data_IF_804446556261
#
_entry.id   IF_804446556261
#
_cell.length_a   1.000
_cell.length_b   1.000
_cell.length_c   1.000
_cell.angle_alpha   90.00
_cell.angle_beta   90.00
_cell.angle_gamma   90.00
#
_symmetry.space_group_name_H-M   'P 1'
#
loop_
_entity.id
_entity.type
_entity.pdbx_description
1 polymer ?
#
# COMPACT_ATOMS: atom_id res chain seq x y z
N UNK A 1 5.86 -15.33 -26.92
CA UNK A 1 6.43 -15.01 -25.24
C UNK A 1 5.39 -15.74 -24.24
N UNK A 2 4.02 -15.09 -24.34
CA UNK A 2 3.04 -15.78 -23.05
C UNK A 2 3.21 -17.44 -23.35
N UNK A 3 2.52 -18.00 -24.51
CA UNK A 3 2.00 -19.13 -24.93
C UNK A 3 3.63 -19.97 -24.48
N UNK A 4 5.02 -19.57 -24.90
CA UNK A 4 5.81 -20.72 -25.01
C UNK A 4 5.67 -20.99 -23.06
N UNK A 5 6.34 -20.07 -22.36
CA UNK A 5 6.45 -19.98 -21.01
C UNK A 5 5.15 -20.45 -20.19
N UNK A 6 3.98 -19.84 -19.84
CA UNK A 6 2.92 -19.64 -19.22
C UNK A 6 2.64 -21.50 -19.32
N UNK A 7 2.73 -21.95 -20.78
CA UNK A 7 2.47 -23.44 -20.80
C UNK A 7 3.08 -24.17 -19.60
N UNK A 8 4.40 -23.74 -19.70
CA UNK A 8 5.27 -24.64 -19.04
C UNK A 8 5.51 -24.58 -17.75
N UNK A 9 5.04 -23.52 -17.21
CA UNK A 9 4.83 -22.76 -15.87
C UNK A 9 3.53 -24.03 -15.54
N UNK A 10 2.21 -24.24 -16.33
CA UNK A 10 1.80 -24.59 -15.52
C UNK A 10 1.52 -26.53 -15.91
N UNK A 11 1.98 -26.66 -17.22
CA UNK A 11 2.35 -28.25 -17.20
C UNK A 11 3.56 -28.73 -17.12
N UNK A 12 4.44 -28.24 -16.30
CA UNK A 12 5.80 -28.78 -15.84
C UNK A 12 6.36 -28.44 -14.57
N UNK A 13 5.23 -27.80 -14.01
CA UNK A 13 5.49 -26.89 -12.41
C UNK A 13 6.93 -25.58 -12.30
N UNK A 14 7.10 -25.23 -13.26
CA UNK A 14 8.21 -24.23 -13.09
C UNK A 14 8.00 -23.33 -12.41
N UNK A 15 8.77 -22.62 -12.01
CA UNK A 15 9.07 -21.50 -10.59
C UNK A 15 8.91 -20.71 -11.60
N UNK A 16 8.79 -19.06 -10.91
CA UNK A 16 8.84 -17.76 -11.31
C UNK A 16 9.55 -17.05 -10.20
N UNK A 17 10.45 -15.86 -10.71
CA UNK A 17 10.36 -15.12 -9.46
C UNK A 17 10.26 -13.47 -9.80
N UNK A 18 10.13 -12.49 -9.66
CA UNK A 18 9.75 -11.12 -9.65
C UNK A 18 11.22 -10.23 -9.36
N UNK A 19 11.67 -10.16 -10.22
CA UNK A 19 13.08 -9.36 -9.37
C UNK A 19 12.91 -8.04 -9.98
N UNK A 20 12.86 -7.34 -8.98
CA UNK A 20 12.85 -5.60 -8.97
C UNK A 20 13.75 -4.76 -8.60
N UNK A 21 13.49 -5.01 -6.88
CA UNK A 21 14.76 -4.75 -6.20
C UNK A 21 15.99 -4.82 -6.19
N UNK A 22 16.95 -4.01 -5.73
CA UNK A 22 18.16 -3.94 -5.50
C UNK A 22 18.79 -4.01 -3.69
N UNK A 23 20.03 -3.83 -3.40
CA UNK A 23 20.55 -3.89 -2.59
C UNK A 23 20.44 -2.44 -1.73
N UNK A 24 19.88 -1.62 -2.66
CA UNK A 24 19.92 0.17 -1.88
C UNK A 24 18.59 0.90 -2.77
N UNK A 25 18.04 -0.19 -3.52
CA UNK A 25 16.76 0.27 -4.25
C UNK A 25 15.47 -0.54 -3.80
N UNK A 26 14.55 -0.12 -3.17
CA UNK A 26 13.52 -1.15 -2.89
C UNK A 26 12.42 -0.27 -3.03
N UNK A 27 12.16 0.61 -2.49
CA UNK A 27 10.57 1.96 -2.32
C UNK A 27 10.67 2.84 -3.75
N UNK A 28 12.06 3.33 -4.04
CA UNK A 28 12.30 3.70 -4.93
C UNK A 28 12.77 2.52 -6.09
N UNK A 29 11.72 2.44 -7.05
CA UNK A 29 11.66 1.37 -8.08
C UNK A 29 12.45 1.98 -9.54
N UNK A 30 12.36 3.58 -9.36
CA UNK A 30 12.56 4.50 -10.21
C UNK A 30 14.33 4.27 -10.37
N UNK A 31 15.24 4.51 -9.32
CA UNK A 31 16.26 4.50 -9.39
C UNK A 31 17.11 3.04 -9.29
N UNK A 32 16.58 2.40 -9.71
CA UNK A 32 17.40 0.85 -9.91
C UNK A 32 18.39 0.92 -11.01
N UNK A 33 19.83 0.55 -10.42
CA UNK A 33 20.82 0.46 -11.20
C UNK A 33 21.11 -0.52 -12.73
N UNK A 34 20.49 -1.97 -12.16
CA UNK A 34 20.94 -2.70 -12.99
C UNK A 34 20.47 -2.63 -14.71
N UNK A 35 21.56 -2.49 -14.91
CA UNK A 35 21.36 -2.29 -16.28
C UNK A 35 21.15 -3.48 -17.14
N UNK A 36 20.49 -2.55 -18.42
CA UNK A 36 20.36 -3.47 -19.95
C UNK A 36 20.69 -2.29 -20.81
N UNK A 37 21.75 -3.05 -21.25
CA UNK A 37 22.67 -2.52 -22.74
C UNK A 37 22.20 -3.14 -24.00
N UNK A 38 21.46 -2.12 -24.90
CA UNK A 38 21.53 -2.55 -26.01
C UNK A 38 22.21 -3.13 -26.72
N UNK A 39 22.30 -4.31 -27.53
CA UNK A 39 23.30 -4.71 -28.24
C UNK A 39 22.49 -5.61 -29.75
N UNK A 40 22.48 -4.95 -30.86
CA UNK A 40 21.68 -5.02 -31.83
C UNK A 40 19.95 -5.26 -31.41
N UNK A 41 19.23 -6.41 -31.63
CA UNK A 41 18.03 -6.68 -31.12
C UNK A 41 18.11 -7.42 -29.79
N UNK A 42 18.85 -7.13 -28.92
CA UNK A 42 19.30 -8.44 -27.94
C UNK A 42 19.79 -7.35 -26.72
N UNK A 43 19.27 -7.36 -25.83
CA UNK A 43 20.16 -6.68 -24.62
C UNK A 43 20.96 -7.70 -23.82
N UNK A 44 22.13 -7.26 -22.75
CA UNK A 44 23.02 -7.48 -22.32
C UNK A 44 22.57 -6.80 -20.81
N UNK A 45 22.36 -7.57 -19.90
CA UNK A 45 21.69 -7.55 -18.51
C UNK A 45 23.56 -7.27 -17.80
N UNK A 46 23.75 -6.40 -16.91
CA UNK A 46 24.49 -6.62 -15.63
C UNK A 46 24.08 -5.90 -14.69
N UNK A 47 24.11 -6.40 -13.36
CA UNK A 47 24.28 -6.00 -11.60
C UNK A 47 23.55 -6.76 -11.14
N UNK A 48 22.74 -6.72 -9.81
CA UNK A 48 22.52 -7.44 -9.28
C UNK A 48 20.95 -6.97 -8.95
N UNK A 49 20.01 -7.93 -8.45
CA UNK A 49 18.82 -7.82 -7.62
C UNK A 49 19.04 -8.37 -6.50
N UNK A 50 17.85 -7.94 -5.64
CA UNK A 50 18.22 -8.32 -3.96
C UNK A 50 16.54 -8.80 -3.70
N UNK A 51 16.74 -9.34 -2.47
CA UNK A 51 15.57 -9.55 -1.71
C UNK A 51 14.52 -10.86 -2.46
N UNK A 52 14.84 -11.74 -3.27
CA UNK A 52 14.02 -12.17 -4.39
C UNK A 52 13.68 -13.44 -4.01
N UNK A 53 12.51 -13.37 -3.47
CA UNK A 53 11.28 -14.44 -3.22
C UNK A 53 11.52 -15.97 -4.40
N UNK A 54 11.94 -16.80 -4.35
CA UNK A 54 12.26 -17.96 -5.33
C UNK A 54 13.65 -17.53 -5.66
N UNK A 55 14.69 -16.67 -5.94
CA UNK A 55 15.37 -16.39 -6.93
C UNK A 55 15.95 -17.63 -6.99
N UNK A 56 16.44 -18.68 -5.44
CA UNK A 56 17.64 -19.43 -5.39
C UNK A 56 16.51 -21.04 -6.05
N UNK A 57 15.40 -20.91 -6.46
CA UNK A 57 14.43 -21.76 -6.59
C UNK A 57 13.83 -21.85 -8.26
N UNK A 58 13.58 -20.31 -8.66
CA UNK A 58 13.34 -20.21 -9.91
C UNK A 58 13.31 -20.53 -11.29
N UNK A 59 12.69 -21.14 -12.49
CA UNK A 59 13.48 -21.49 -13.47
C UNK A 59 13.47 -20.37 -14.53
N UNK A 60 12.87 -19.31 -14.37
CA UNK A 60 12.22 -18.29 -15.14
C UNK A 60 12.03 -17.15 -14.22
N UNK A 61 12.77 -16.24 -14.61
CA UNK A 61 12.42 -14.59 -13.66
C UNK A 61 12.15 -13.39 -14.69
N UNK A 62 11.44 -12.54 -14.05
CA UNK A 62 11.07 -11.40 -14.54
C UNK A 62 11.44 -10.42 -13.96
N UNK A 63 12.60 -10.01 -14.83
CA UNK A 63 13.71 -8.94 -14.50
C UNK A 63 13.64 -7.39 -14.53
N UNK A 64 13.59 -6.41 -14.23
CA UNK A 64 13.21 -5.26 -14.26
C UNK A 64 14.43 -4.41 -14.42
N UNK A 65 15.14 -3.83 -15.27
CA UNK A 65 16.52 -3.40 -15.73
C UNK A 65 16.40 -1.88 -16.37
N UNK A 66 17.37 -1.25 -16.21
CA UNK A 66 17.20 0.80 -17.29
C UNK A 66 18.22 0.31 -18.01
N UNK A 67 18.11 0.96 -19.01
CA UNK A 67 19.28 1.16 -19.82
C UNK A 67 20.15 2.59 -19.77
N UNK A 68 19.15 3.18 -18.54
CA UNK A 68 20.02 4.72 -18.23
C UNK A 68 19.30 5.18 -17.10
N UNK A 69 20.50 4.67 -15.74
CA UNK A 69 19.57 5.20 -14.39
C UNK A 69 19.05 6.48 -13.79
N UNK A 70 19.87 7.86 -14.83
CA UNK A 70 19.68 9.07 -15.14
C UNK A 70 17.62 9.27 -15.98
N UNK A 71 17.64 8.58 -16.65
CA UNK A 71 16.07 8.27 -17.82
C UNK A 71 15.25 7.86 -16.24
N UNK A 72 15.16 7.20 -15.37
CA UNK A 72 14.48 7.03 -13.82
C UNK A 72 13.42 6.09 -14.92
N UNK A 73 12.19 6.65 -14.53
CA UNK A 73 11.04 5.38 -14.59
C UNK A 73 10.93 5.51 -16.13
N UNK A 74 11.62 6.44 -16.93
CA UNK A 74 11.31 6.23 -18.70
C UNK A 74 12.64 5.33 -19.06
N UNK A 75 13.45 5.01 -18.35
CA UNK A 75 15.16 4.20 -18.59
C UNK A 75 14.59 2.46 -18.53
N UNK A 76 13.62 2.08 -17.93
CA UNK A 76 12.91 0.90 -17.23
C UNK A 76 12.27 0.28 -18.26
N UNK A 77 12.94 -1.14 -18.73
CA UNK A 77 12.12 -1.96 -19.63
C UNK A 77 12.22 -3.59 -18.17
N UNK A 78 11.62 -4.69 -18.93
CA UNK A 78 11.30 -5.72 -18.35
C UNK A 78 11.56 -6.77 -19.48
N UNK A 79 12.40 -7.63 -18.50
CA UNK A 79 13.27 -8.82 -19.42
C UNK A 79 12.81 -10.13 -18.95
N UNK A 80 12.36 -11.48 -19.64
CA UNK A 80 12.11 -13.17 -19.00
C UNK A 80 13.78 -13.49 -19.27
N UNK A 81 14.47 -13.50 -18.01
CA UNK A 81 15.48 -14.44 -18.13
C UNK A 81 15.25 -15.82 -17.07
N UNK A 82 16.35 -16.78 -18.52
CA UNK A 82 15.87 -18.61 -17.16
C UNK A 82 17.26 -18.48 -16.69
N UNK A 83 17.45 -18.88 -15.67
CA UNK A 83 18.12 -19.42 -14.30
C UNK A 83 19.55 -19.66 -15.26
N UNK A 84 19.34 -21.05 -16.29
CA UNK A 84 20.20 -21.23 -16.53
C UNK A 84 21.14 -21.06 -17.94
N UNK A 85 20.97 -19.81 -18.34
CA UNK A 85 21.79 -18.81 -18.87
C UNK A 85 23.22 -18.45 -18.67
N UNK A 86 23.77 -18.18 -19.10
CA UNK A 86 25.28 -18.12 -18.98
C UNK A 86 25.30 -16.21 -18.57
N UNK A 87 25.92 -16.56 -17.05
CA UNK A 87 26.12 -15.21 -16.15
C UNK A 87 24.85 -14.92 -15.27
N UNK A 88 23.51 -15.94 -15.29
CA UNK A 88 22.55 -15.62 -14.10
C UNK A 88 23.51 -16.37 -13.22
N UNK A 89 23.27 -15.80 -11.80
CA UNK A 89 24.10 -16.64 -10.26
C UNK A 89 23.06 -16.36 -9.31
N UNK A 90 22.77 -17.10 -8.83
CA UNK A 90 21.87 -16.96 -7.76
C UNK A 90 23.08 -16.71 -6.24
N UNK A 91 22.54 -15.54 -5.19
CA UNK A 91 23.10 -15.82 -4.13
C UNK A 91 22.76 -17.51 -3.01
N UNK A 92 23.47 -17.06 -1.76
CA UNK A 92 22.67 -17.73 -0.36
C UNK A 92 21.37 -17.45 0.10
N UNK A 93 20.78 -18.65 0.79
CA UNK A 93 19.59 -18.12 1.33
C UNK A 93 19.83 -16.70 2.45
N UNK A 94 18.74 -16.31 2.52
CA UNK A 94 18.65 -14.93 3.29
C UNK A 94 18.05 -15.13 4.92
N UNK A 95 18.76 -15.04 5.53
CA UNK A 95 17.80 -15.13 6.87
C UNK A 95 17.16 -14.68 7.30
N UNK A 96 16.19 -15.09 7.37
CA UNK A 96 14.59 -13.93 8.20
C UNK A 96 14.02 -13.99 9.26
N UNK A 97 13.49 -13.22 10.00
CA UNK A 97 12.73 -13.16 10.86
C UNK A 97 11.58 -14.17 11.21
N UNK A 98 10.75 -14.07 9.93
CA UNK A 98 9.50 -14.78 9.63
C UNK A 98 9.61 -15.69 8.04
N UNK A 99 8.62 -16.08 7.76
CA UNK A 99 8.64 -16.51 5.98
C UNK A 99 10.10 -17.57 6.21
N UNK A 100 10.53 -18.28 6.73
CA UNK A 100 11.58 -18.64 6.64
C UNK A 100 11.86 -19.79 5.47
N UNK A 101 10.54 -20.69 5.52
CA UNK A 101 10.53 -21.38 4.56
C UNK A 101 10.65 -21.00 3.20
N UNK A 102 10.20 -20.02 2.76
CA UNK A 102 10.36 -18.97 1.57
C UNK A 102 11.82 -18.48 1.69
N UNK A 103 12.13 -19.22 0.55
CA UNK A 103 13.68 -18.81 -0.45
C UNK A 103 13.41 -17.72 -0.80
N UNK A 104 14.54 -16.87 -0.34
CA UNK A 104 14.79 -15.91 -0.70
C UNK A 104 16.45 -15.23 -0.76
N UNK A 105 16.98 -14.71 -1.92
CA UNK A 105 18.18 -14.44 -2.05
C UNK A 105 18.50 -13.46 -3.27
N UNK A 106 19.85 -13.30 -3.33
CA UNK A 106 20.47 -12.17 -4.10
C UNK A 106 20.46 -12.95 -5.48
N UNK A 107 20.11 -11.96 -6.48
CA UNK A 107 20.55 -12.66 -8.25
C UNK A 107 21.59 -11.72 -8.40
N UNK A 108 22.51 -12.19 -8.96
CA UNK A 108 23.65 -11.34 -9.93
C UNK A 108 23.57 -11.54 -11.10
N UNK A 109 23.86 -11.04 -12.32
CA UNK A 109 23.81 -11.10 -13.93
C UNK A 109 24.96 -10.73 -14.53
N UNK A 110 25.89 -10.93 -14.89
CA UNK A 110 27.30 -10.65 -15.28
C UNK A 110 27.12 -11.21 -17.23
N UNK A 111 27.16 -9.90 -17.72
CA UNK A 111 26.59 -9.63 -19.34
C UNK A 111 25.98 -11.22 -20.05
N UNK A 112 24.55 -10.90 -19.52
CA UNK A 112 23.46 -11.73 -19.70
C UNK A 112 22.96 -11.17 -20.97
N UNK A 113 22.95 -12.42 -22.32
CA UNK A 113 22.59 -11.72 -23.08
C UNK A 113 20.86 -12.39 -23.00
N UNK A 114 19.75 -11.58 -23.04
CA UNK A 114 18.36 -11.48 -23.66
C UNK A 114 17.98 -11.19 -24.64
N UNK A 115 17.49 -12.14 -25.46
CA UNK A 115 17.14 -12.18 -26.78
C UNK A 115 15.78 -11.27 -26.49
N UNK A 116 15.82 -10.64 -28.32
CA UNK A 116 14.34 -9.69 -28.43
C UNK A 116 12.78 -10.45 -28.42
N UNK A 117 13.24 -11.23 -28.41
CA UNK A 117 11.55 -12.63 -28.32
C UNK A 117 11.45 -12.64 -26.06
N UNK A 118 12.79 -12.48 -26.31
CA UNK A 118 12.08 -12.21 -24.27
C UNK A 118 12.41 -11.16 -23.51
N UNK A 119 12.05 -10.07 -23.98
CA UNK A 119 11.85 -8.66 -23.59
C UNK A 119 10.33 -8.51 -23.92
N UNK A 120 9.76 -8.53 -22.32
CA UNK A 120 8.50 -8.08 -21.76
C UNK A 120 7.78 -7.03 -21.83
N UNK A 121 8.86 -5.99 -21.39
CA UNK A 121 8.49 -4.54 -21.78
C UNK A 121 9.59 -4.05 -22.32
N UNK A 122 9.40 -2.97 -23.65
CA UNK A 122 10.81 -1.99 -23.83
C UNK A 122 10.99 -1.42 -23.00
N UNK A 123 12.39 -0.70 -22.70
CA UNK A 123 12.57 0.65 -21.63
C UNK A 123 11.53 1.63 -22.11
N UNK A 124 10.99 2.70 -20.77
CA UNK A 124 10.61 3.50 -20.91
C UNK A 124 8.51 2.84 -20.72
N UNK A 125 8.57 1.52 -21.07
CA UNK A 125 7.35 0.75 -20.47
C UNK A 125 7.34 -0.66 -19.35
N UNK A 126 8.68 -0.76 -18.85
CA UNK A 126 8.90 -1.37 -17.62
C UNK A 126 8.63 -0.78 -15.92
N UNK A 127 8.14 0.03 -15.86
CA UNK A 127 7.95 0.94 -14.83
C UNK A 127 6.33 0.85 -14.93
N UNK A 128 5.89 1.01 -15.49
CA UNK A 128 4.27 1.52 -15.93
C UNK A 128 4.03 -0.34 -15.90
N UNK A 129 4.56 -1.51 -16.39
CA UNK A 129 4.06 -3.04 -16.06
C UNK A 129 4.41 -3.58 -14.84
N UNK A 130 5.29 -2.77 -13.80
CA UNK A 130 5.82 -2.61 -12.87
C UNK A 130 4.82 -2.64 -12.14
N UNK A 131 4.42 -1.25 -12.25
CA UNK A 131 3.00 -0.59 -11.22
C UNK A 131 1.93 -1.38 -10.99
N UNK A 132 1.40 -1.68 -12.69
CA UNK A 132 0.30 -2.16 -12.69
C UNK A 132 0.26 -3.77 -12.30
N UNK A 133 1.22 -4.56 -12.32
CA UNK A 133 1.51 -5.64 -11.75
C UNK A 133 1.18 -5.72 -10.14
N UNK A 134 1.92 -4.58 -9.25
CA UNK A 134 1.52 -4.23 -8.11
C UNK A 134 0.07 -4.09 -7.61
N UNK A 135 -0.58 -3.55 -8.11
CA UNK A 135 -2.14 -3.14 -8.42
C UNK A 135 -2.76 -4.34 -8.35
N UNK A 136 -2.28 -5.02 -8.87
CA UNK A 136 -2.98 -6.33 -8.76
C UNK A 136 -2.40 -7.86 -7.80
N UNK A 137 -1.55 -7.53 -7.73
CA UNK A 137 -0.79 -8.73 -6.39
C UNK A 137 -1.14 -7.95 -5.25
N UNK A 138 -0.74 -6.60 -4.72
CA UNK A 138 -1.19 -6.21 -3.51
C UNK A 138 -2.55 -7.10 -2.75
N UNK A 139 -4.10 -6.97 -3.47
CA UNK A 139 -4.86 -7.63 -2.74
C UNK A 139 -4.35 -9.09 -2.25
N UNK A 140 -3.53 -10.22 -2.30
CA UNK A 140 -3.23 -11.23 -2.60
C UNK A 140 -2.16 -11.20 -1.29
N UNK A 141 -1.48 -9.94 -1.20
CA UNK A 141 -0.44 -10.13 0.59
C UNK A 141 -2.28 -9.50 1.36
N UNK A 142 -2.58 -8.59 1.21
CA UNK A 142 -3.80 -8.29 1.88
C UNK A 142 -4.54 -9.47 2.48
N UNK A 143 -4.50 -10.90 1.54
CA UNK A 143 -5.41 -11.82 2.07
C UNK A 143 -4.33 -12.71 2.75
N UNK A 144 -3.13 -12.92 2.34
CA UNK A 144 -1.90 -13.45 3.29
C UNK A 144 -2.46 -13.30 4.59
N UNK A 145 -2.42 -11.61 5.14
CA UNK A 145 -2.21 -10.84 5.95
C UNK A 145 -3.47 -11.19 6.75
N UNK A 146 -4.91 -11.22 6.00
CA UNK A 146 -6.48 -11.72 6.42
C UNK A 146 -5.91 -13.42 7.25
N UNK A 147 -5.59 -14.78 6.54
CA UNK A 147 -5.38 -15.44 6.88
C UNK A 147 -4.31 -15.72 7.98
N UNK A 148 -3.53 -14.93 8.60
CA UNK A 148 -2.46 -15.05 9.67
C UNK A 148 -3.21 -14.44 10.93
N UNK A 149 -4.10 -12.64 10.65
CA UNK A 149 -4.54 -12.31 11.59
C UNK A 149 -6.06 -13.18 12.41
N UNK A 150 -6.80 -13.92 11.37
CA UNK A 150 -7.65 -15.47 11.86
C UNK A 150 -6.98 -16.28 12.18
N UNK A 151 -5.85 -16.76 11.82
CA UNK A 151 -5.14 -17.78 12.55
C UNK A 151 -5.24 -17.54 13.91
N UNK A 152 -4.58 -16.26 14.25
CA UNK A 152 -3.97 -16.18 15.01
C UNK A 152 -5.38 -15.64 16.33
N UNK A 153 -6.04 -15.39 15.91
CA UNK A 153 -7.51 -14.53 16.50
C UNK A 153 -8.17 -16.24 16.96
N UNK A 154 -8.48 -17.31 16.26
CA UNK A 154 -8.93 -18.26 16.41
C UNK A 154 -8.37 -19.28 17.48
N UNK A 155 -7.22 -19.03 17.13
CA UNK A 155 -6.06 -19.43 18.56
C UNK A 155 -6.40 -19.10 19.79
N UNK A 156 -6.55 -17.80 19.60
CA UNK A 156 -6.91 -16.98 21.02
C UNK A 156 -7.75 -16.91 21.63
N UNK A 157 -8.88 -17.31 20.61
CA UNK A 157 -9.86 -17.34 21.50
C UNK A 157 -10.19 -19.01 21.50
N UNK A 158 -9.44 -20.10 21.23
CA UNK A 158 -9.36 -21.25 21.51
C UNK A 158 -8.80 -21.17 23.10
N UNK A 159 -7.69 -21.06 23.43
CA UNK A 159 -6.53 -20.49 24.45
C UNK A 159 -7.47 -19.78 25.28
N UNK A 160 -8.15 -18.83 25.55
CA UNK A 160 -8.80 -17.72 26.46
C UNK A 160 -10.16 -18.36 26.70
N UNK A 161 -10.91 -19.67 26.15
CA UNK A 161 -11.77 -20.42 26.31
C UNK A 161 -11.65 -21.46 27.47
N UNK A 162 -10.28 -21.93 27.52
CA UNK A 162 -9.96 -23.04 28.20
C UNK A 162 -9.01 -22.26 29.18
N UNK A 163 -7.94 -21.52 29.22
CA UNK A 163 -7.19 -20.80 30.16
C UNK A 163 -7.91 -20.46 31.36
N UNK A 164 -7.85 -20.84 33.08
CA UNK A 164 -8.37 -20.60 34.00
C UNK A 164 -7.22 -19.11 34.78
N UNK A 165 -7.80 -18.48 35.45
CA UNK A 165 -6.85 -17.56 36.26
C UNK A 165 -8.13 -17.06 37.22
N UNK A 166 -7.88 -16.60 38.35
CA UNK A 166 -8.66 -15.93 39.52
C UNK A 166 -9.62 -16.59 39.51
N UNK A 167 -9.96 -18.01 39.42
CA UNK A 167 -11.28 -18.76 39.65
C UNK A 167 -11.86 -18.96 38.58
N UNK A 168 -11.82 -18.02 37.20
CA UNK A 168 -12.80 -17.73 35.95
C UNK A 168 -11.79 -18.08 34.37
N UNK A 169 -12.82 -18.63 33.35
CA UNK A 169 -11.97 -18.50 32.46
C UNK A 169 -11.74 -17.54 31.92
N UNK A 170 -10.56 -16.81 30.83
CA UNK A 170 -9.94 -15.70 30.78
C UNK A 170 -11.00 -15.33 29.87
N UNK A 171 -11.99 -15.83 28.90
CA UNK A 171 -12.94 -15.53 28.17
C UNK A 171 -14.01 -14.65 29.07
N UNK A 172 -14.42 -14.88 30.35
CA UNK A 172 -15.42 -14.40 31.50
C UNK A 172 -14.90 -12.63 31.60
N UNK A 173 -13.68 -12.55 31.21
CA UNK A 173 -13.07 -11.37 32.28
C UNK A 173 -13.46 -9.74 30.58
N UNK A 174 -14.09 -8.89 30.85
CA UNK A 174 -14.72 -8.18 29.97
C UNK A 174 -13.20 -7.35 29.22
N UNK A 175 -11.95 -7.26 29.75
CA UNK A 175 -11.13 -6.76 29.12
C UNK A 175 -10.85 -8.05 27.80
N UNK A 176 -10.84 -8.85 28.24
CA UNK A 176 -10.36 -10.03 26.65
C UNK A 176 -11.17 -10.03 26.22
N UNK A 177 -12.79 -9.77 26.00
CA UNK A 177 -13.94 -9.98 25.66
C UNK A 177 -13.65 -8.66 24.59
N UNK A 178 -13.30 -7.38 25.36
CA UNK A 178 -12.90 -5.90 24.54
C UNK A 178 -11.74 -6.46 23.16
N UNK A 179 -10.87 -7.15 23.24
CA UNK A 179 -9.94 -7.71 22.79
C UNK A 179 -10.10 -8.73 22.01
N UNK A 180 -10.82 -9.35 22.10
CA UNK A 180 -11.56 -10.12 20.80
C UNK A 180 -12.71 -9.17 20.04
N UNK A 181 -12.85 -9.21 20.62
CA UNK A 181 -14.46 -7.61 19.25
C UNK A 181 -13.42 -6.91 18.65
N UNK A 182 -12.53 -6.64 18.71
CA UNK A 182 -11.56 -5.44 18.33
C UNK A 182 -10.88 -6.52 17.07
N UNK A 183 -10.45 -7.83 17.91
CA UNK A 183 -9.62 -8.55 16.58
C UNK A 183 -10.60 -9.12 15.76
N UNK A 184 -11.47 -9.41 16.04
CA UNK A 184 -12.85 -9.72 14.95
C UNK A 184 -13.03 -8.94 14.36
N UNK A 185 -13.11 -7.82 14.37
CA UNK A 185 -13.43 -6.73 13.48
C UNK A 185 -12.37 -6.13 12.80
N UNK A 186 -11.45 -6.14 13.15
CA UNK A 186 -10.13 -6.11 12.31
C UNK A 186 -10.32 -6.97 11.31
N UNK A 187 -10.30 -8.08 11.64
CA UNK A 187 -9.96 -9.13 10.74
C UNK A 187 -11.51 -9.57 9.79
N UNK A 188 -12.38 -9.13 9.61
CA UNK A 188 -13.86 -8.65 8.80
C UNK A 188 -13.94 -7.53 8.10
N UNK A 189 -13.48 -6.51 8.51
CA UNK A 189 -13.15 -5.10 7.89
C UNK A 189 -12.50 -5.44 6.89
N UNK A 190 -10.62 -5.98 7.57
CA UNK A 190 -9.85 -6.38 6.35
C UNK A 190 -10.14 -7.25 5.14
N UNK A 191 -11.10 -8.45 5.40
CA UNK A 191 -11.54 -9.33 4.89
C UNK A 191 -12.06 -8.60 3.69
N UNK A 192 -13.40 -7.60 4.14
CA UNK A 192 -13.96 -6.79 2.87
C UNK A 192 -13.41 -6.11 1.82
N UNK A 193 -12.27 -5.38 2.62
CA UNK A 193 -11.29 -4.43 1.81
C UNK A 193 -10.39 -5.67 0.55
N UNK A 194 -10.40 -6.09 1.06
CA UNK A 194 -9.73 -7.45 0.74
C UNK A 194 -10.09 -8.04 -0.46
N UNK A 195 -11.65 -8.12 -0.33
CA UNK A 195 -12.25 -9.13 -1.55
C UNK A 195 -12.86 -7.85 -2.48
N UNK A 196 -13.28 -6.72 -2.00
CA UNK A 196 -13.31 -5.76 -2.88
C UNK A 196 -12.56 -5.14 -3.79
N UNK A 197 -10.92 -5.08 -3.44
CA UNK A 197 -10.04 -5.40 -4.54
C UNK A 197 -9.64 -5.99 -5.21
N UNK A 198 -9.85 -7.65 -4.78
CA UNK A 198 -9.29 -8.54 -5.85
C UNK A 198 -10.72 -8.16 -6.93
N UNK A 199 -12.23 -8.05 -5.94
CA UNK A 199 -13.53 -8.06 -7.16
C UNK A 199 -13.09 -7.10 -8.05
N UNK A 200 -12.11 -5.73 -8.04
CA UNK A 200 -12.19 -4.80 -8.91
C UNK A 200 -11.32 -5.52 -10.11
N UNK A 201 -10.35 -6.28 -9.45
CA UNK A 201 -9.18 -6.78 -10.36
C UNK A 201 -9.74 -7.49 -11.32
N UNK A 202 -10.56 -8.58 -11.18
CA UNK A 202 -11.08 -9.54 -11.76
C UNK A 202 -12.37 -8.67 -12.98
N UNK A 203 -13.11 -7.72 -12.19
CA UNK A 203 -14.01 -7.22 -12.82
C UNK A 203 -13.10 -6.19 -13.90
N UNK A 204 -11.55 -6.01 -14.12
CA UNK A 204 -11.18 -5.54 -14.68
C UNK A 204 -11.19 -3.40 -15.14
N UNK A 205 -11.30 -3.44 -13.31
CA UNK A 205 -11.53 -2.33 -13.05
C UNK A 205 -10.18 -1.39 -12.69
N UNK A 206 -9.65 -0.60 -12.78
CA UNK A 206 -8.18 0.12 -12.03
C UNK A 206 -8.72 -0.20 -10.46
N UNK A 207 -7.89 -1.25 -9.84
CA UNK A 207 -7.79 -1.36 -8.21
C UNK A 207 -6.75 -0.50 -7.03
N UNK A 208 -5.88 0.19 -8.40
CA UNK A 208 -4.86 0.86 -7.28
C UNK A 208 -5.03 1.34 -6.58
N UNK A 209 -6.04 1.83 -6.16
CA UNK A 209 -6.52 2.76 -5.03
C UNK A 209 -7.25 1.60 -3.46
N UNK A 210 -7.62 0.82 -4.56
CA UNK A 210 -8.50 -0.14 -3.46
C UNK A 210 -7.71 -1.54 -2.70
N UNK A 211 -6.40 -1.87 -3.59
CA UNK A 211 -5.52 -2.51 -3.60
C UNK A 211 -4.73 -1.95 -2.82
N UNK A 212 -4.15 -0.54 -2.79
CA UNK A 212 -2.89 0.21 -1.38
C UNK A 212 -3.82 0.27 -0.77
N UNK A 213 -5.43 0.74 -0.35
CA UNK A 213 -6.08 0.39 0.88
C UNK A 213 -6.11 -0.73 1.29
N UNK A 214 -6.42 -1.85 0.83
CA UNK A 214 -6.25 -3.09 1.45
C UNK A 214 -4.74 -3.79 1.71
N UNK A 215 -4.12 -3.55 0.91
CA UNK A 215 -2.59 -3.68 1.16
C UNK A 215 -2.43 -3.18 3.03
N UNK A 216 -2.07 -2.00 2.57
CA UNK A 216 -1.59 -1.67 4.38
C UNK A 216 -2.77 -1.50 5.12
N UNK A 217 -4.12 -1.50 5.14
CA UNK A 217 -5.05 -1.85 6.43
C UNK A 217 -4.95 -3.14 6.65
N UNK A 218 -5.03 -4.54 5.56
CA UNK A 218 -4.91 -5.65 6.36
C UNK A 218 -3.55 -5.98 6.91
N UNK A 219 -2.35 -5.42 7.15
CA UNK A 219 -1.35 -5.53 6.84
C UNK A 219 -1.12 -5.61 8.26
N UNK A 220 -1.29 -4.22 8.31
CA UNK A 220 -1.00 -3.51 10.10
C UNK A 220 -2.49 -3.59 10.75
N UNK A 221 -3.25 -4.48 10.47
CA UNK A 221 -4.41 -5.14 11.20
C UNK A 221 -4.06 -6.31 11.83
N UNK A 222 -3.65 -7.30 10.74
CA UNK A 222 -2.78 -8.09 11.02
C UNK A 222 -1.78 -7.98 12.13
N UNK A 223 -1.14 -7.19 11.97
CA UNK A 223 0.10 -7.05 13.17
C UNK A 223 -0.26 -6.88 14.59
N UNK A 224 -1.35 -5.87 14.78
CA UNK A 224 -2.25 -5.77 16.34
C UNK A 224 -2.90 -6.93 16.28
N UNK A 225 -3.28 -7.89 15.53
CA UNK A 225 -4.22 -8.82 15.81
C UNK A 225 -3.42 -10.28 16.07
N UNK A 226 -2.39 -9.95 15.65
CA UNK A 226 -1.26 -11.20 16.07
C UNK A 226 -0.53 -10.65 17.11
N UNK A 227 -0.22 -9.38 17.70
CA UNK A 227 0.54 -9.08 18.83
C UNK A 227 -0.95 -9.53 20.07
N UNK A 228 -2.11 -8.86 19.72
CA UNK A 228 -3.29 -9.28 21.17
C UNK A 228 -3.33 -10.75 21.18
N UNK A 229 -3.07 -11.52 20.21
CA UNK A 229 -2.92 -12.99 20.48
C UNK A 229 -1.78 -13.86 21.21
N UNK A 230 -0.33 -12.93 21.03
CA UNK A 230 0.51 -13.22 21.89
C UNK A 230 0.68 -12.50 23.06
N UNK A 231 0.12 -12.03 23.15
CA UNK A 231 -0.67 -11.63 24.80
C UNK A 231 -1.71 -11.60 25.52
N UNK A 232 -2.52 -12.58 25.04
CA UNK A 232 -3.91 -13.60 25.45
C UNK A 232 -3.05 -14.76 25.51
N UNK A 233 -1.68 -15.26 24.96
CA UNK A 233 -1.52 -16.45 25.57
C UNK A 233 -0.26 -16.23 26.78
N UNK A 234 0.02 -15.04 27.04
CA UNK A 234 0.95 -14.43 27.86
C UNK A 234 2.23 -15.05 27.75
N UNK A 235 2.88 -15.66 28.50
CA UNK A 235 4.59 -16.32 28.85
C UNK A 235 4.75 -17.19 27.37
N UNK A 236 3.21 -18.46 27.37
CA UNK A 236 3.26 -19.09 26.43
C UNK A 236 3.45 -18.74 24.96
N UNK A 237 2.90 -17.42 24.70
CA UNK A 237 2.80 -17.12 23.86
C UNK A 237 4.02 -16.48 22.82
N UNK A 238 4.95 -16.42 23.80
CA UNK A 238 6.41 -15.94 23.71
C UNK A 238 7.42 -17.40 23.35
N UNK A 239 6.45 -17.89 23.52
CA UNK A 239 7.44 -19.81 23.33
C UNK A 239 7.43 -20.45 22.03
N UNK A 240 8.04 -20.89 21.15
CA UNK A 240 8.39 -21.49 20.13
C UNK A 240 7.53 -22.88 19.90
N UNK A 241 6.78 -23.32 21.42
CA UNK A 241 6.07 -24.52 21.54
C UNK A 241 4.63 -23.77 21.24
N UNK A 242 3.96 -22.68 20.57
CA UNK A 242 2.70 -22.30 20.35
C UNK A 242 2.87 -21.47 19.14
N UNK A 243 1.70 -21.35 18.04
CA UNK A 243 2.20 -21.13 16.84
C UNK A 243 1.71 -19.76 16.66
N UNK A 244 1.02 -18.70 17.69
CA UNK A 244 1.65 -17.45 17.87
C UNK A 244 2.87 -16.61 17.60
N UNK A 245 4.20 -17.29 18.06
CA UNK A 245 5.18 -16.26 17.82
C UNK A 245 5.55 -16.62 16.51
N UNK A 246 5.01 -17.41 15.55
CA UNK A 246 5.53 -17.86 14.23
C UNK A 246 4.82 -17.07 13.18
N UNK A 247 3.47 -16.80 13.72
CA UNK A 247 2.54 -15.61 13.60
C UNK A 247 3.05 -14.10 13.40
N UNK A 248 3.53 -13.55 14.52
CA UNK A 248 3.64 -12.27 14.89
C UNK A 248 5.28 -12.37 13.84
N UNK A 249 6.01 -13.73 13.66
CA UNK A 249 7.42 -13.06 12.82
C UNK A 249 7.12 -12.53 11.57
N UNK A 250 6.44 -13.85 10.79
CA UNK A 250 5.59 -14.02 9.50
C UNK A 250 4.80 -12.75 9.39
N UNK A 251 4.22 -12.46 10.00
CA UNK A 251 3.11 -10.87 9.44
C UNK A 251 4.13 -9.75 9.77
N UNK A 252 4.88 -9.21 9.89
CA UNK A 252 5.87 -8.54 10.04
C UNK A 252 6.33 -7.77 8.41
N UNK A 253 6.95 -8.62 7.81
CA UNK A 253 6.96 -8.92 6.26
C UNK A 253 5.99 -7.95 5.75
N UNK A 254 4.95 -8.30 5.96
CA UNK A 254 3.75 -7.70 4.99
C UNK A 254 3.68 -6.36 4.87
N UNK A 255 3.85 -5.57 5.92
CA UNK A 255 4.26 -4.47 5.89
C UNK A 255 5.20 -3.35 5.31
N UNK A 256 6.23 -4.58 4.79
CA UNK A 256 7.45 -4.28 4.46
C UNK A 256 7.45 -3.83 2.62
N UNK A 257 7.24 -5.22 2.35
CA UNK A 257 7.39 -5.92 0.91
C UNK A 257 6.18 -5.35 -0.23
N UNK A 258 6.35 -5.14 -1.27
CA UNK A 258 5.31 -4.89 -1.94
C UNK A 258 4.83 -3.84 -2.12
N UNK A 259 5.48 -2.59 -1.02
CA UNK A 259 5.53 -1.42 -1.17
C UNK A 259 5.42 -1.04 0.22
N UNK A 260 5.89 -0.47 1.36
CA UNK A 260 6.09 -0.61 2.49
C UNK A 260 4.20 0.28 2.92
N UNK A 261 4.14 -0.09 3.95
CA UNK A 261 2.53 0.79 4.40
C UNK A 261 2.98 2.27 4.24
N UNK A 262 3.81 3.09 4.20
CA UNK A 262 4.00 4.34 3.80
C UNK A 262 4.30 4.64 2.21
N UNK A 263 4.35 3.78 1.90
CA UNK A 263 4.32 3.96 -0.12
C UNK A 263 2.37 3.99 -0.22
N UNK A 264 2.15 3.03 0.24
CA UNK A 264 0.62 2.62 0.32
C UNK A 264 0.02 4.16 0.47
N UNK A 265 0.39 4.67 1.58
CA UNK A 265 -0.17 6.03 2.22
C UNK A 265 -0.01 6.98 1.05
N UNK A 266 0.91 7.13 0.86
CA UNK A 266 1.55 8.02 -0.45
C UNK A 266 0.48 8.31 -1.75
N UNK A 267 0.45 6.80 -2.02
CA UNK A 267 -0.63 6.30 -3.57
C UNK A 267 -2.53 6.75 -2.75
N UNK A 268 -2.61 6.65 -1.87
CA UNK A 268 -3.96 6.65 -1.33
C UNK A 268 -4.00 8.30 -0.74
N UNK A 269 -2.87 9.02 -0.30
CA UNK A 269 -3.05 10.34 -0.02
C UNK A 269 -2.87 11.14 -1.52
N UNK A 270 -2.47 10.74 -2.25
CA UNK A 270 -2.16 11.21 -3.86
C UNK A 270 -3.43 11.65 -4.35
N UNK A 271 -4.04 10.53 -4.30
CA UNK A 271 -5.81 10.01 -4.80
C UNK A 271 -6.83 11.11 -4.43
N UNK A 272 -6.67 11.19 -2.58
CA UNK A 272 -7.65 12.35 -1.89
C UNK A 272 -7.54 13.36 -2.19
N UNK A 273 -6.30 13.87 -2.03
CA UNK A 273 -5.89 15.13 -2.41
C UNK A 273 -6.13 15.47 -3.79
N UNK A 274 -5.65 15.21 -4.59
CA UNK A 274 -6.44 15.50 -6.29
C UNK A 274 -7.53 15.44 -6.27
N UNK A 275 -8.25 13.97 -6.21
CA UNK A 275 -9.95 13.44 -6.45
C UNK A 275 -10.79 14.78 -5.65
N UNK A 276 -10.66 15.39 -4.37
CA UNK A 276 -11.58 15.59 -3.28
C UNK A 276 -12.28 17.47 -3.86
N UNK A 277 -13.43 16.69 -4.38
CA UNK A 277 -13.99 18.27 -4.10
C UNK A 277 -14.67 18.42 -2.88
N UNK A 278 -14.35 19.95 -2.34
CA UNK A 278 -15.03 20.40 -1.42
C UNK A 278 -16.52 20.43 -0.90
N UNK A 279 -16.57 19.74 0.06
CA UNK A 279 -17.73 19.22 0.22
C UNK A 279 -18.66 20.86 0.95
N UNK A 280 -17.64 20.88 1.45
CA UNK A 280 -17.65 22.76 1.87
C UNK A 280 -17.68 23.87 0.88
N UNK A 281 -18.70 24.35 0.53
CA UNK A 281 -18.33 25.70 0.24
C UNK A 281 -17.36 26.55 0.19
N UNK A 282 -16.85 27.48 0.18
CA UNK A 282 -15.87 28.43 0.48
C UNK A 282 -16.67 29.26 1.43
N UNK A 283 -16.11 29.58 2.45
CA UNK A 283 -16.43 30.61 3.54
C UNK A 283 -17.47 31.72 2.88
N UNK A 284 -17.11 32.57 2.54
CA UNK A 284 -18.12 33.35 1.16
C UNK A 284 -19.33 32.82 1.15
N UNK A 285 -19.54 31.38 0.59
CA UNK A 285 -21.00 30.86 -0.15
C UNK A 285 -21.02 30.26 0.91
N UNK A 286 -21.10 29.81 2.48
CA UNK A 286 -21.75 29.30 3.25
C UNK A 286 -22.86 29.89 3.75
N UNK A 287 -24.51 29.52 3.80
CA UNK A 287 -25.65 30.17 4.29
C UNK A 287 -25.22 31.22 4.86
N UNK A 288 -25.76 32.67 5.13
CA UNK A 288 -26.27 33.17 6.39
C UNK A 288 -27.43 32.90 7.35
N UNK A 289 -26.42 32.52 8.77
CA UNK A 289 -27.64 32.09 9.49
C UNK A 289 -28.24 33.39 10.13
N UNK A 290 -29.35 33.94 9.90
CA UNK A 290 -29.67 35.49 9.98
C UNK A 290 -29.78 35.33 11.63
N UNK A 291 -30.30 34.44 12.71
CA UNK A 291 -30.38 34.38 13.89
C UNK A 291 -28.87 34.41 14.63
N UNK A 292 -28.10 34.11 14.55
CA UNK A 292 -26.13 34.28 14.51
C UNK A 292 -25.85 35.33 14.18
N UNK A 293 -25.81 35.71 12.86
CA UNK A 293 -24.94 36.46 12.02
C UNK A 293 -25.14 37.87 12.74
N UNK A 294 -24.60 38.43 14.02
CA UNK A 294 -24.45 39.45 14.33
C UNK A 294 -25.06 40.83 13.40
N UNK A 295 -26.34 41.21 14.11
CA UNK A 295 -26.66 42.19 13.07
C UNK A 295 -28.15 42.86 12.60
N UNK A 296 -28.88 42.02 13.71
CA UNK A 296 -30.36 42.03 13.81
C UNK A 296 -31.22 43.27 13.00
N UNK A 297 -32.40 42.77 12.28
CA UNK A 297 -33.33 43.79 12.02
C UNK A 297 -33.11 44.85 10.93
N UNK A 298 -32.28 44.26 9.84
CA UNK A 298 -32.47 45.26 8.47
C UNK A 298 -32.60 43.97 7.47
N UNK A 299 -33.58 43.33 7.03
CA UNK A 299 -33.78 42.83 6.00
C UNK A 299 -33.74 43.68 4.41
N UNK A 300 -32.55 44.18 4.14
CA UNK A 300 -32.11 45.15 3.09
C UNK A 300 -31.07 45.79 2.55
N UNK A 301 -30.28 45.88 3.69
CA UNK A 301 -28.49 46.22 3.60
C UNK A 301 -27.98 44.93 2.70
N UNK A 302 -26.74 45.76 1.99
CA UNK A 302 -25.65 44.62 1.50
C UNK A 302 -24.94 44.28 2.16
N UNK A 303 -24.41 42.78 2.19
CA UNK A 303 -24.05 42.16 3.61
C UNK A 303 -22.67 41.28 2.65
N UNK A 304 -21.45 41.67 3.51
CA UNK A 304 -20.11 41.31 3.24
C UNK A 304 -19.48 40.67 4.09
N UNK A 305 -19.20 39.43 3.62
CA UNK A 305 -18.32 38.41 4.36
C UNK A 305 -16.68 38.78 4.54
N UNK A 306 -16.01 38.20 5.47
CA UNK A 306 -14.86 38.70 5.76
C UNK A 306 -14.59 37.23 5.03
N UNK A 307 -13.35 36.94 4.46
CA UNK A 307 -12.80 35.65 4.30
C UNK A 307 -11.89 35.17 4.75
N UNK A 308 -11.63 35.51 5.82
CA UNK A 308 -10.84 35.16 6.87
C UNK A 308 -11.31 34.32 8.44
N UNK A 309 -12.09 35.66 9.13
CA UNK A 309 -12.87 34.90 9.95
C UNK A 309 -14.17 34.80 9.45
N UNK A 310 -14.88 34.72 8.56
CA UNK A 310 -16.16 34.52 8.88
C UNK A 310 -17.30 35.33 8.96
N UNK A 311 -16.78 36.83 9.49
CA UNK A 311 -17.48 37.87 10.04
C UNK A 311 -18.75 38.32 9.17
N UNK A 312 -19.85 38.51 9.17
CA UNK A 312 -20.68 39.59 8.93
C UNK A 312 -21.00 40.81 8.68
N UNK A 313 -20.73 41.46 7.96
CA UNK A 313 -20.82 42.92 7.90
C UNK A 313 -21.31 43.23 6.77
N UNK A 314 -22.79 44.36 7.66
CA UNK A 314 -23.64 45.09 6.71
C UNK A 314 -23.55 46.41 6.57
N UNK A 315 -23.79 46.94 5.15
CA UNK A 315 -22.87 48.29 4.65
C UNK A 315 -23.17 48.07 3.01
N UNK A 316 -22.92 49.20 2.45
CA UNK A 316 -23.16 49.63 1.34
C UNK A 316 -21.98 49.31 0.92
N UNK A 317 -20.89 49.49 1.16
CA UNK A 317 -19.73 49.04 0.88
C UNK A 317 -19.03 48.21 1.78
N UNK A 318 -17.92 47.25 1.65
CA UNK A 318 -17.04 46.83 2.69
C UNK A 318 -16.34 47.37 3.33
N UNK A 319 -15.87 47.32 4.83
CA UNK A 319 -15.46 48.04 5.76
C UNK A 319 -13.89 48.26 5.11
N UNK A 320 -13.21 49.11 5.14
CA UNK A 320 -11.81 48.74 5.00
C UNK A 320 -10.61 48.25 5.76
N UNK A 321 -11.29 47.83 6.57
CA UNK A 321 -10.35 46.41 7.62
C UNK A 321 -11.63 45.80 8.46
N UNK A 322 -11.70 44.43 8.74
CA UNK A 322 -11.90 43.82 8.88
C UNK A 322 -11.63 43.89 11.25
N UNK A 323 -12.46 44.17 11.46
CA UNK A 323 -12.90 44.50 12.91
C UNK A 323 -12.24 43.64 13.89
N UNK A 324 -12.96 42.34 13.09
CA UNK A 324 -12.54 41.28 14.18
C UNK A 324 -10.90 40.42 14.00
N UNK A 325 -10.59 40.48 12.69
CA UNK A 325 -8.97 39.87 12.25
C UNK A 325 -8.37 40.58 11.71
N UNK A 326 -8.41 42.16 11.87
CA UNK A 326 -7.95 43.23 11.03
C UNK A 326 -7.06 43.34 9.52
N UNK A 327 -7.54 42.23 8.55
CA UNK A 327 -7.70 42.15 7.00
C UNK A 327 -8.49 43.10 6.60
N UNK A 328 -7.32 43.44 5.32
CA UNK A 328 -8.09 44.86 4.73
C UNK A 328 -9.43 44.38 3.92
N UNK A 329 -9.75 45.42 3.53
CA UNK A 329 -11.00 45.31 2.17
C UNK A 329 -10.86 44.45 1.50
N UNK A 330 -9.84 44.05 0.90
CA UNK A 330 -9.83 43.27 -0.31
C UNK A 330 -10.36 41.51 0.23
N UNK A 331 -10.25 41.55 1.43
CA UNK A 331 -10.80 39.91 2.18
C UNK A 331 -12.23 39.74 2.17
N UNK A 332 -12.54 40.70 1.93
CA UNK A 332 -14.51 40.96 1.88
C UNK A 332 -14.70 40.12 0.56
N UNK A 333 -15.76 39.45 0.62
CA UNK A 333 -17.25 39.86 -0.69
C UNK A 333 -18.36 39.90 -0.57
N UNK A 334 -18.61 40.30 -1.55
CA UNK A 334 -20.39 40.56 -1.46
C UNK A 334 -21.01 38.86 -0.95
N UNK A 335 -22.02 39.00 -0.18
CA UNK A 335 -22.53 37.56 -0.13
C UNK A 335 -24.31 38.25 -0.35
N UNK A 336 -24.88 39.66 0.16
CA UNK A 336 -26.10 40.00 -0.39
C UNK A 336 -26.00 41.21 -0.90
N UNK A 337 -27.08 41.22 -1.56
CA UNK A 337 -28.23 40.99 -2.44
C UNK A 337 -27.07 39.68 -3.12
N UNK A 338 -27.26 38.37 -3.41
CA UNK A 338 -26.33 37.66 -4.19
C UNK A 338 -26.63 37.96 -5.68
N UNK A 339 -25.29 38.31 -6.72
CA UNK A 339 -25.78 38.43 -8.15
C UNK A 339 -25.63 37.09 -8.33
N UNK A 340 -27.09 37.27 -9.33
CA UNK A 340 -27.49 35.84 -9.84
C UNK A 340 -27.21 35.32 -10.26
#
# INVERSE_FOLDING_TARGET
LKEKYLTRIAREFKLMCFATSEPTMGSDVAGIHCLARQDGEDYILNGSKYWITNGGLADYMTIFATVNPEAQHAGIGAFLVERNWPGVRAGQHIPKLGQRCSNTVGLNFKDVRVPKENVIAPPGQGFLLAMRTFSRTRPSIGAFAVGAARSAMEFAIDYVKRRRTFGSKLANYQAVQFKIAEMYQKVETSRLMVRKAAWEVDNGRDPTITASMAKFYATESAMQVVNEAVQLFGGYGYTKNFPVEKLLRDTRLFTIYEGTSEIQRMIVAGHALAGYQPAMPPLEDMPMLWDLDLGGEDAGRTAWRCRMCGHMHYGDEAPEECPSCFVPKTAFKKVWPREG
#
